data_IF_430733983830
#
_entry.id   IF_430733983830
#
_cell.length_a   1.000
_cell.length_b   1.000
_cell.length_c   1.000
_cell.angle_alpha   90.00
_cell.angle_beta   90.00
_cell.angle_gamma   90.00
#
_symmetry.space_group_name_H-M   'P 1'
#
loop_
_entity.id
_entity.type
_entity.pdbx_description
1 polymer ?
#
# COMPACT_ATOMS: atom_id res chain seq x y z
N UNK A 1 -30.80 2.51 -15.18
CA UNK A 1 -29.55 2.83 -14.19
C UNK A 1 -30.10 3.60 -12.84
N UNK A 2 -29.95 2.79 -11.73
CA UNK A 2 -29.87 3.77 -10.22
C UNK A 2 -28.78 4.37 -9.85
N UNK A 3 -29.44 5.35 -9.03
CA UNK A 3 -28.63 6.38 -8.72
C UNK A 3 -28.18 5.60 -6.74
N UNK A 4 -27.13 5.46 -6.47
CA UNK A 4 -26.24 4.51 -5.30
C UNK A 4 -25.81 5.98 -4.53
N UNK A 5 -26.50 6.02 -3.25
CA UNK A 5 -26.09 6.96 -2.65
C UNK A 5 -25.66 6.89 -1.09
N UNK A 6 -24.28 6.99 -0.71
CA UNK A 6 -23.45 6.38 0.43
C UNK A 6 -22.80 7.52 1.51
N UNK A 7 -23.35 7.76 2.58
CA UNK A 7 -22.98 8.80 3.60
C UNK A 7 -22.40 8.60 4.56
N UNK A 8 -21.19 8.67 4.70
CA UNK A 8 -20.54 8.93 6.27
C UNK A 8 -20.06 10.20 7.01
N UNK A 9 -20.64 10.30 8.25
CA UNK A 9 -19.99 11.13 9.05
C UNK A 9 -19.29 11.20 10.17
N UNK A 10 -18.89 12.00 10.82
CA UNK A 10 -18.37 12.11 12.19
C UNK A 10 -18.30 13.17 12.82
N UNK A 11 -18.65 13.53 14.28
CA UNK A 11 -17.76 14.41 14.94
C UNK A 11 -16.45 14.40 15.73
N UNK A 12 -15.54 15.34 14.97
CA UNK A 12 -14.42 15.62 15.86
C UNK A 12 -14.42 16.38 16.65
N UNK A 13 -13.65 16.57 17.54
CA UNK A 13 -13.32 16.93 18.51
C UNK A 13 -12.10 17.78 18.50
N UNK A 14 -12.01 18.87 17.49
CA UNK A 14 -11.01 19.35 17.07
C UNK A 14 -11.78 20.72 16.41
N UNK A 15 -11.11 21.76 16.20
CA UNK A 15 -11.85 23.14 15.76
C UNK A 15 -11.87 22.82 13.97
N UNK A 16 -12.46 23.03 13.22
CA UNK A 16 -12.95 22.79 12.13
C UNK A 16 -11.33 23.76 11.10
N UNK A 17 -10.42 24.44 11.63
CA UNK A 17 -9.27 24.69 10.88
C UNK A 17 -8.49 24.10 11.05
N UNK A 18 -8.30 23.28 12.16
CA UNK A 18 -7.40 22.44 12.54
C UNK A 18 -7.46 21.20 11.78
N UNK A 19 -8.82 20.76 11.16
CA UNK A 19 -9.20 19.98 10.47
C UNK A 19 -9.06 20.03 9.04
N UNK A 20 -9.63 20.80 8.82
CA UNK A 20 -9.48 21.60 7.45
C UNK A 20 -7.91 21.65 6.52
N UNK A 21 -6.79 22.04 7.56
CA UNK A 21 -5.40 22.19 7.28
C UNK A 21 -5.13 20.50 6.80
N UNK A 22 -5.22 19.48 7.71
CA UNK A 22 -5.22 18.36 7.03
C UNK A 22 -6.13 17.44 6.10
N UNK A 23 -7.26 18.74 5.57
CA UNK A 23 -7.77 18.10 4.75
C UNK A 23 -6.90 18.40 2.83
N UNK A 24 -6.51 19.88 3.42
CA UNK A 24 -5.56 20.42 2.52
C UNK A 24 -4.25 19.82 1.71
N UNK A 25 -3.92 18.81 2.25
CA UNK A 25 -2.95 17.82 2.35
C UNK A 25 -3.40 16.55 2.04
N UNK A 26 -4.57 16.25 1.49
CA UNK A 26 -5.31 14.57 1.50
C UNK A 26 -4.63 14.62 0.18
N UNK A 27 -3.88 13.19 -0.35
CA UNK A 27 -3.13 12.80 -1.69
C UNK A 27 -2.06 13.69 -1.83
N UNK A 28 -1.32 14.50 -1.03
CA UNK A 28 -0.26 14.75 -0.69
C UNK A 28 0.90 13.84 -0.59
N UNK A 29 2.44 14.23 -0.44
CA UNK A 29 3.56 13.37 -0.40
C UNK A 29 3.53 13.00 1.16
N UNK A 30 3.05 14.13 2.35
CA UNK A 30 2.67 13.92 3.46
C UNK A 30 1.75 13.57 4.10
N UNK A 31 0.80 13.07 3.14
CA UNK A 31 -0.83 12.68 2.84
C UNK A 31 -0.98 12.46 4.70
N UNK A 32 -2.01 12.93 5.41
CA UNK A 32 -1.87 12.53 7.03
C UNK A 32 -3.45 11.40 7.15
N UNK A 33 -4.14 11.88 6.10
CA UNK A 33 -5.52 11.53 5.87
C UNK A 33 -5.76 9.59 5.55
N UNK A 34 -5.41 9.67 4.20
CA UNK A 34 -5.50 8.35 3.83
C UNK A 34 -5.07 7.28 4.36
N UNK A 35 -5.83 6.46 3.88
CA UNK A 35 -5.03 4.58 5.09
C UNK A 35 -3.99 4.21 4.19
N UNK A 36 -2.82 4.82 3.75
CA UNK A 36 -1.80 4.00 3.31
C UNK A 36 -0.81 4.15 4.68
N UNK A 37 -0.05 2.43 4.64
CA UNK A 37 -0.08 1.25 3.72
C UNK A 37 -0.76 0.66 3.55
N UNK A 38 -1.96 0.18 3.88
CA UNK A 38 -3.20 -0.70 4.19
C UNK A 38 -4.09 -0.51 2.45
N UNK A 39 -4.46 0.29 2.29
CA UNK A 39 -4.88 0.90 1.10
C UNK A 39 -3.47 1.61 0.30
N UNK A 40 -3.79 1.29 -1.39
CA UNK A 40 -3.20 1.65 -2.32
C UNK A 40 -3.00 3.64 -2.22
N UNK A 41 -1.79 4.21 -1.86
CA UNK A 41 -2.14 5.66 -1.46
C UNK A 41 -2.78 6.81 -2.56
N UNK A 42 -3.69 7.78 -2.23
CA UNK A 42 -4.30 8.86 -2.90
C UNK A 42 -2.87 9.57 -3.30
N UNK A 43 -3.17 9.95 -4.57
CA UNK A 43 -1.94 10.57 -5.32
C UNK A 43 -2.76 11.43 -6.40
N UNK A 44 -2.72 12.60 -6.30
CA UNK A 44 -2.90 13.71 -7.60
C UNK A 44 -1.39 14.57 -8.52
N UNK A 45 -1.98 14.89 -9.57
CA UNK A 45 -0.48 15.37 -10.47
C UNK A 45 -0.12 16.54 -10.57
N UNK A 46 -0.82 16.88 -9.40
CA UNK A 46 -0.50 18.62 -8.91
C UNK A 46 -1.44 19.04 -7.64
N UNK A 47 -1.01 20.25 -6.75
CA UNK A 47 -1.46 20.25 -5.20
C UNK A 47 -2.91 20.44 -5.58
N UNK A 48 -4.00 19.83 -4.30
CA UNK A 48 -5.01 19.97 -4.71
C UNK A 48 -5.70 21.35 -5.03
N UNK A 49 -6.60 20.84 -5.67
CA UNK A 49 -7.27 22.33 -6.18
C UNK A 49 -8.04 21.98 -7.73
N UNK A 50 -9.25 22.81 -8.27
CA UNK A 50 -10.02 22.29 -9.51
C UNK A 50 -8.99 22.10 -10.47
N UNK A 51 -9.44 21.09 -10.74
CA UNK A 51 -8.44 20.37 -12.28
C UNK A 51 -7.36 19.40 -12.39
N UNK A 52 -7.39 19.31 -10.66
CA UNK A 52 -6.51 18.29 -10.11
C UNK A 52 -6.52 16.91 -10.92
N UNK A 53 -6.06 15.99 -11.33
CA UNK A 53 -6.36 14.47 -12.01
C UNK A 53 -5.39 13.87 -11.05
N UNK A 54 -6.30 12.45 -10.33
CA UNK A 54 -5.90 11.91 -9.14
C UNK A 54 -6.68 10.79 -8.94
N UNK A 55 -6.53 9.59 -8.09
CA UNK A 55 -6.58 8.47 -8.16
C UNK A 55 -6.19 7.87 -6.78
N UNK A 56 -6.80 6.72 -6.47
CA UNK A 56 -6.44 5.59 -5.42
C UNK A 56 -6.48 4.36 -5.88
N UNK A 57 -5.45 3.82 -6.34
CA UNK A 57 -5.58 1.90 -6.66
C UNK A 57 -6.00 2.22 -8.13
N UNK A 58 -7.34 1.44 -8.79
CA UNK A 58 -7.79 1.44 -9.65
C UNK A 58 -8.89 2.82 -9.91
N UNK A 59 -9.41 3.20 -8.95
CA UNK A 59 -10.33 4.40 -8.89
C UNK A 59 -9.39 5.59 -9.23
N UNK A 60 -10.12 6.67 -10.38
CA UNK A 60 -10.02 7.52 -11.16
C UNK A 60 -10.89 9.13 -11.03
N UNK A 61 -10.33 10.02 -10.40
CA UNK A 61 -11.32 11.02 -10.33
C UNK A 61 -10.61 12.44 -10.51
N UNK A 62 -11.20 13.50 -10.98
CA UNK A 62 -10.72 14.72 -11.01
C UNK A 62 -11.53 15.71 -10.08
N UNK A 63 -10.69 16.34 -9.46
CA UNK A 63 -11.51 17.88 -8.53
C UNK A 63 -12.21 18.71 -9.20
N UNK A 64 -13.30 18.43 -8.89
CA UNK A 64 -14.41 19.33 -9.72
C UNK A 64 -14.77 20.43 -8.76
N UNK A 65 -14.52 20.36 -7.41
CA UNK A 65 -14.74 21.71 -6.45
C UNK A 65 -14.00 21.58 -5.49
N UNK A 66 -13.29 22.64 -4.95
CA UNK A 66 -12.30 22.60 -3.80
C UNK A 66 -12.23 24.20 -2.72
N UNK A 67 -12.63 24.05 -2.06
CA UNK A 67 -12.92 24.97 -0.96
C UNK A 67 -11.89 24.94 0.48
N UNK A 68 -10.39 25.48 0.44
CA UNK A 68 -9.64 25.16 1.33
C UNK A 68 -9.80 24.97 2.91
N UNK A 69 -9.62 24.14 3.25
CA UNK A 69 -10.12 23.71 4.94
C UNK A 69 -11.67 23.19 4.96
N UNK A 70 -11.98 23.32 3.98
CA UNK A 70 -14.13 22.50 4.40
C UNK A 70 -14.38 22.34 3.15
N UNK A 71 -14.30 22.29 2.19
CA UNK A 71 -14.30 21.49 0.59
C UNK A 71 -14.08 20.46 -0.21
N UNK A 72 -13.93 19.44 -0.52
CA UNK A 72 -13.29 18.79 -1.84
C UNK A 72 -14.66 17.94 -2.29
N UNK A 73 -14.66 18.06 -3.70
CA UNK A 73 -15.12 17.39 -4.46
C UNK A 73 -14.37 16.43 -5.74
N UNK A 74 -14.78 15.51 -5.85
CA UNK A 74 -14.08 14.62 -6.52
C UNK A 74 -14.80 13.97 -7.64
N UNK A 75 -15.18 14.32 -9.02
CA UNK A 75 -16.12 13.27 -9.97
C UNK A 75 -14.80 12.27 -10.39
N UNK A 76 -15.49 11.16 -10.58
CA UNK A 76 -15.36 10.08 -11.29
C UNK A 76 -15.13 10.03 -12.62
N UNK A 77 -13.76 9.98 -13.02
CA UNK A 77 -13.53 9.77 -14.45
C UNK A 77 -12.80 8.62 -15.21
N UNK A 78 -13.25 7.28 -14.43
CA UNK A 78 -13.33 6.31 -14.69
C UNK A 78 -14.23 5.31 -15.61
N UNK A 79 -15.18 6.04 -15.70
CA UNK A 79 -16.65 5.56 -16.78
C UNK A 79 -17.70 5.22 -15.40
N UNK A 80 -17.40 5.55 -14.31
CA UNK A 80 -18.60 6.22 -13.44
C UNK A 80 -19.46 7.19 -13.57
N UNK A 81 -20.17 7.25 -13.99
CA UNK A 81 -20.91 8.85 -13.78
C UNK A 81 -21.40 8.76 -12.27
N UNK A 82 -21.00 10.14 -11.25
CA UNK A 82 -20.72 10.03 -10.09
C UNK A 82 -19.81 10.85 -9.63
N UNK A 83 -19.59 11.20 -8.33
CA UNK A 83 -18.82 11.93 -7.80
C UNK A 83 -18.80 11.22 -5.85
N UNK A 84 -17.47 11.64 -5.62
CA UNK A 84 -17.63 11.68 -3.89
C UNK A 84 -16.97 13.41 -3.06
N UNK A 85 -17.53 12.95 -2.41
CA UNK A 85 -16.96 14.73 -1.66
C UNK A 85 -17.19 14.87 0.02
N UNK A 86 -15.93 15.48 0.58
CA UNK A 86 -15.65 15.48 1.90
C UNK A 86 -15.85 16.96 2.41
N UNK A 87 -16.50 17.45 3.46
CA UNK A 87 -16.78 18.77 3.85
C UNK A 87 -16.31 18.26 5.43
N UNK A 88 -16.11 19.71 6.08
CA UNK A 88 -15.61 19.52 7.36
C UNK A 88 -16.19 21.56 7.53
N UNK A 89 -17.38 21.31 8.39
CA UNK A 89 -18.10 22.26 8.90
C UNK A 89 -18.18 22.43 10.42
N UNK A 90 -17.82 23.51 10.82
CA UNK A 90 -17.49 24.39 12.21
C UNK A 90 -18.99 23.46 13.17
N UNK A 91 -18.68 23.04 14.25
CA UNK A 91 -20.40 22.47 15.63
C UNK A 91 -19.91 23.62 16.65
N UNK A 92 -18.64 24.05 16.83
CA UNK A 92 -18.50 24.76 18.03
C UNK A 92 -16.83 25.37 17.77
N UNK A 93 -16.26 26.26 18.69
CA UNK A 93 -14.79 26.52 18.74
C UNK A 93 -13.90 25.02 18.95
N UNK A 94 -14.52 23.90 19.67
CA UNK A 94 -13.71 23.01 19.97
C UNK A 94 -14.10 21.51 19.30
N UNK A 95 -15.06 21.90 18.35
CA UNK A 95 -15.72 20.66 17.44
C UNK A 95 -15.82 21.08 16.11
N UNK A 96 -16.04 19.81 14.97
CA UNK A 96 -16.10 19.86 13.77
C UNK A 96 -16.99 18.90 13.62
N UNK A 97 -18.37 19.21 12.27
CA UNK A 97 -18.62 17.51 11.62
C UNK A 97 -17.90 17.30 10.43
N UNK A 98 -17.43 15.94 9.72
CA UNK A 98 -16.76 15.99 8.80
C UNK A 98 -17.78 14.89 8.01
N UNK A 99 -18.07 15.15 6.92
CA UNK A 99 -18.81 14.45 5.87
C UNK A 99 -18.36 14.12 4.83
N UNK A 100 -18.12 12.58 4.44
CA UNK A 100 -18.25 11.78 2.83
C UNK A 100 -19.32 11.59 2.33
N UNK A 101 -19.32 12.22 1.33
CA UNK A 101 -20.86 12.03 0.30
C UNK A 101 -20.14 11.21 -1.15
N UNK A 102 -20.68 9.82 -1.15
CA UNK A 102 -20.27 9.28 -2.18
C UNK A 102 -22.21 9.17 -3.00
N UNK A 103 -21.94 9.72 -4.27
CA UNK A 103 -23.30 9.73 -5.07
C UNK A 103 -22.69 9.14 -6.54
N UNK A 104 -23.71 7.72 -7.18
CA UNK A 104 -22.53 7.27 -8.21
C UNK A 104 -23.90 6.78 -9.52
N UNK A 105 -24.56 6.73 -10.44
CA UNK A 105 -25.64 6.14 -11.21
C UNK A 105 -24.73 4.77 -11.94
N UNK A 106 -25.06 3.64 -11.37
CA UNK A 106 -24.19 2.19 -11.58
C UNK A 106 -25.07 1.38 -12.89
N UNK A 107 -25.08 0.96 -13.39
CA UNK A 107 -25.77 0.14 -14.30
C UNK A 107 -26.26 -1.98 -13.24
N UNK A 108 -26.61 -2.15 -13.94
CA UNK A 108 -27.23 -3.32 -12.98
C UNK A 108 -26.05 -4.31 -12.10
N UNK A 109 -25.26 -4.87 -13.14
CA UNK A 109 -24.17 -5.31 -12.90
C UNK A 109 -23.17 -5.20 -11.74
N UNK A 110 -22.85 -3.47 -12.29
CA UNK A 110 -21.80 -2.58 -10.94
C UNK A 110 -22.63 -2.63 -9.84
N UNK A 111 -23.73 -2.16 -9.68
CA UNK A 111 -24.65 -2.59 -8.69
C UNK A 111 -24.60 -3.28 -7.63
N UNK A 112 -24.87 -4.53 -8.60
CA UNK A 112 -24.77 -6.10 -7.67
C UNK A 112 -23.43 -6.04 -7.35
N UNK A 113 -22.21 -5.86 -7.80
CA UNK A 113 -20.70 -5.88 -7.30
C UNK A 113 -20.66 -4.57 -6.21
N UNK A 114 -21.26 -3.38 -6.09
CA UNK A 114 -21.16 -2.24 -5.06
C UNK A 114 -21.36 -3.11 -3.93
N UNK A 115 -22.36 -3.46 -3.86
CA UNK A 115 -23.77 -4.11 -2.78
C UNK A 115 -22.65 -5.26 -2.36
N UNK A 116 -22.51 -6.01 -2.83
CA UNK A 116 -21.70 -7.38 -2.17
C UNK A 116 -20.07 -6.70 -2.08
N UNK A 117 -18.83 -6.43 -3.09
CA UNK A 117 -18.02 -5.69 -2.32
C UNK A 117 -17.33 -4.98 -2.31
N UNK A 118 -17.98 -3.48 -2.74
CA UNK A 118 -17.04 -2.13 -2.76
C UNK A 118 -17.33 -1.09 -1.63
N UNK A 119 -19.22 -1.57 -1.51
CA UNK A 119 -19.79 -0.63 -0.30
C UNK A 119 -18.95 -0.82 0.94
N UNK A 120 -18.83 -2.46 1.01
CA UNK A 120 -18.14 -2.92 2.63
C UNK A 120 -16.23 -2.40 2.55
N UNK A 121 -15.57 -2.22 1.28
CA UNK A 121 -14.37 -1.82 1.92
C UNK A 121 -14.18 -0.38 1.70
N UNK A 122 -15.08 0.33 0.58
CA UNK A 122 -15.35 1.82 0.57
C UNK A 122 -15.84 2.51 1.46
N UNK A 123 -16.52 2.04 2.66
CA UNK A 123 -16.93 2.20 4.03
C UNK A 123 -15.87 1.93 5.02
N UNK A 124 -15.67 1.20 5.02
CA UNK A 124 -14.22 1.08 5.88
C UNK A 124 -13.10 1.91 5.64
N UNK A 125 -12.60 1.62 4.40
CA UNK A 125 -11.56 3.45 3.77
C UNK A 125 -11.98 5.02 4.51
N UNK A 126 -13.22 4.44 4.24
CA UNK A 126 -13.83 6.32 4.74
C UNK A 126 -13.70 6.20 6.49
N UNK A 127 -14.13 5.36 7.15
CA UNK A 127 -13.63 5.27 8.40
C UNK A 127 -12.69 4.66 9.00
N UNK A 128 -11.83 4.34 8.03
CA UNK A 128 -10.31 4.73 8.14
C UNK A 128 -9.47 5.83 8.27
N UNK A 129 -9.79 6.77 7.15
CA UNK A 129 -9.71 8.15 6.76
C UNK A 129 -10.34 9.42 8.15
N UNK A 130 -11.53 8.72 8.57
CA UNK A 130 -12.07 9.76 9.67
C UNK A 130 -10.87 9.19 11.36
N UNK A 131 -10.78 7.99 11.28
CA UNK A 131 -9.74 7.53 12.13
C UNK A 131 -8.72 8.58 12.14
N UNK A 132 -7.94 8.51 11.13
CA UNK A 132 -6.49 9.40 10.94
C UNK A 132 -6.66 10.69 10.86
N UNK A 133 -8.28 11.47 10.82
CA UNK A 133 -8.30 12.81 11.20
C UNK A 133 -8.30 12.92 12.64
N UNK A 134 -9.38 11.78 13.04
CA UNK A 134 -9.02 11.98 14.66
C UNK A 134 -7.61 11.82 15.32
N UNK A 135 -6.97 10.87 15.04
CA UNK A 135 -5.71 11.02 15.38
C UNK A 135 -4.43 12.24 15.45
N UNK A 136 -4.56 12.70 13.86
CA UNK A 136 -4.19 14.07 13.37
C UNK A 136 -4.47 15.16 14.33
N UNK A 137 -5.44 15.70 14.57
CA UNK A 137 -6.09 16.26 15.10
C UNK A 137 -6.02 16.40 16.60
N UNK A 138 -6.07 15.05 17.33
CA UNK A 138 -6.52 15.22 18.76
C UNK A 138 -5.30 14.10 19.55
N UNK A 139 -4.44 13.09 18.71
CA UNK A 139 -3.72 12.51 19.15
C UNK A 139 -3.95 11.05 19.59
N UNK A 140 -5.74 10.76 18.85
CA UNK A 140 -5.92 9.79 19.24
C UNK A 140 -7.14 9.46 18.29
N UNK A 141 -7.47 8.01 18.19
CA UNK A 141 -9.29 7.76 17.83
C UNK A 141 -9.61 7.48 19.00
N UNK A 142 -10.72 8.23 19.14
CA UNK A 142 -11.75 7.46 19.71
C UNK A 142 -12.28 5.92 19.67
N UNK A 143 -12.87 5.57 18.91
CA UNK A 143 -13.08 4.32 18.57
C UNK A 143 -13.26 3.74 16.71
N UNK A 144 -11.36 3.58 16.86
CA UNK A 144 -11.38 2.78 15.12
C UNK A 144 -11.94 1.55 14.71
N UNK A 145 -11.85 1.57 13.70
CA UNK A 145 -12.88 0.88 12.70
C UNK A 145 -11.79 -0.21 13.10
N UNK A 146 -12.95 -1.44 12.66
CA UNK A 146 -12.61 -2.57 12.85
C UNK A 146 -12.67 -3.15 11.44
N UNK A 147 -11.93 -3.81 10.33
CA UNK A 147 -11.59 -4.61 9.39
C UNK A 147 -12.43 -5.60 9.49
N UNK A 148 -13.51 -5.87 8.69
CA UNK A 148 -14.63 -7.46 8.66
C UNK A 148 -13.70 -8.54 8.21
N UNK A 149 -14.09 -9.47 8.55
CA UNK A 149 -13.24 -10.61 7.61
C UNK A 149 -13.52 -10.42 6.09
N UNK A 150 -14.78 -10.31 5.70
CA UNK A 150 -15.06 -10.02 4.38
C UNK A 150 -13.94 -8.67 3.33
N UNK A 151 -13.90 -7.84 4.39
CA UNK A 151 -13.08 -6.45 3.91
C UNK A 151 -11.59 -7.04 3.98
N UNK A 152 -10.96 -7.69 5.02
CA UNK A 152 -9.73 -8.37 4.89
C UNK A 152 -9.13 -9.39 3.79
N UNK A 153 -10.38 -10.37 3.64
CA UNK A 153 -10.14 -10.87 2.30
C UNK A 153 -10.44 -10.16 0.88
N UNK A 154 -11.32 -8.96 0.66
CA UNK A 154 -10.95 -8.20 -0.55
C UNK A 154 -9.53 -7.63 -0.68
N UNK A 155 -9.21 -6.75 0.53
CA UNK A 155 -8.15 -6.18 0.16
C UNK A 155 -6.67 -7.38 0.35
N UNK A 156 -6.88 -8.44 0.90
CA UNK A 156 -5.73 -9.67 0.65
C UNK A 156 -6.37 -9.58 -1.20
N UNK A 157 -7.10 -9.66 -1.46
CA UNK A 157 -7.24 -10.33 -3.26
C UNK A 157 -6.75 -9.51 -4.07
N UNK A 158 -7.17 -7.86 -3.65
CA UNK A 158 -6.48 -6.69 -4.40
C UNK A 158 -5.08 -6.51 -3.97
N UNK A 159 -4.83 -6.89 -3.24
CA UNK A 159 -3.28 -6.63 -2.80
C UNK A 159 -2.35 -6.90 -4.04
N UNK A 160 -1.35 -5.85 -4.44
CA UNK A 160 -0.69 -5.18 -5.41
C UNK A 160 0.17 -6.78 -5.46
N UNK A 161 0.84 -7.12 -7.02
CA UNK A 161 1.32 -8.47 -7.23
C UNK A 161 2.43 -7.71 -7.68
N UNK A 162 4.17 -8.70 -7.10
CA UNK A 162 5.17 -8.22 -7.40
C UNK A 162 5.07 -8.33 -8.95
N UNK A 163 6.07 -7.68 -9.55
CA UNK A 163 7.00 -7.76 -10.85
C UNK A 163 7.96 -7.61 -11.28
N UNK A 164 8.18 -8.39 -12.11
CA UNK A 164 9.39 -9.09 -12.71
C UNK A 164 10.43 -8.20 -13.50
N UNK A 165 11.63 -8.02 -12.84
CA UNK A 165 12.46 -7.05 -13.06
C UNK A 165 14.06 -7.64 -13.51
N UNK A 166 14.88 -7.35 -13.62
CA UNK A 166 16.32 -7.61 -14.06
C UNK A 166 16.78 -7.40 -12.55
N UNK A 167 17.58 -8.19 -11.91
CA UNK A 167 18.39 -8.04 -11.15
C UNK A 167 19.10 -6.85 -10.67
N UNK A 168 18.16 -5.66 -10.06
CA UNK A 168 19.09 -4.49 -10.07
C UNK A 168 20.52 -4.43 -9.88
N UNK A 169 21.32 -3.55 -10.47
CA UNK A 169 22.70 -3.20 -10.19
C UNK A 169 23.12 -3.06 -9.24
N UNK A 170 22.56 -2.11 -8.23
CA UNK A 170 22.95 -1.41 -7.02
C UNK A 170 22.63 -2.85 -5.79
N UNK A 171 22.14 -4.35 -6.28
CA UNK A 171 22.05 -5.70 -5.22
C UNK A 171 23.54 -6.55 -5.65
N UNK A 172 24.36 -5.62 -5.08
CA UNK A 172 25.67 -5.75 -5.02
C UNK A 172 26.32 -7.28 -4.67
N UNK A 173 25.37 -7.31 -3.18
CA UNK A 173 25.66 -8.76 -2.13
C UNK A 173 25.27 -9.81 -3.45
N UNK A 174 24.29 -9.87 -4.08
CA UNK A 174 23.80 -10.71 -5.15
C UNK A 174 24.30 -11.03 -6.26
N UNK A 175 24.63 -9.98 -7.28
CA UNK A 175 25.83 -10.37 -7.79
C UNK A 175 27.48 -10.79 -7.64
N UNK A 176 27.97 -10.51 -6.00
CA UNK A 176 29.05 -11.34 -6.10
C UNK A 176 29.19 -12.48 -5.05
N UNK A 177 27.74 -13.25 -4.93
CA UNK A 177 27.39 -14.03 -4.38
C UNK A 177 28.36 -15.48 -4.25
N UNK A 178 28.54 -15.24 -5.91
CA UNK A 178 29.70 -16.61 -7.03
C UNK A 178 30.30 -16.09 -7.90
N UNK A 179 31.34 -16.84 -8.03
CA UNK A 179 31.86 -16.38 -9.63
C UNK A 179 31.38 -16.54 -10.32
N UNK A 180 30.44 -16.99 -10.97
CA UNK A 180 29.65 -18.10 -11.74
C UNK A 180 28.00 -17.84 -11.03
N UNK A 181 26.97 -17.34 -11.86
CA UNK A 181 25.52 -17.69 -11.80
C UNK A 181 25.02 -18.26 -12.13
N UNK A 182 24.51 -19.32 -12.31
CA UNK A 182 24.23 -20.35 -13.18
C UNK A 182 22.19 -19.70 -13.65
N UNK A 183 21.92 -19.38 -12.37
CA UNK A 183 20.43 -19.00 -12.48
C UNK A 183 20.06 -17.16 -11.87
N UNK A 184 19.60 -16.48 -11.96
CA UNK A 184 19.02 -15.83 -11.12
C UNK A 184 17.45 -15.09 -11.77
N UNK A 185 17.07 -14.53 -11.03
CA UNK A 185 15.22 -14.04 -10.94
C UNK A 185 15.69 -12.97 -10.07
N UNK A 186 14.74 -11.63 -10.43
CA UNK A 186 14.44 -10.59 -9.63
C UNK A 186 12.57 -10.16 -9.35
N UNK A 187 12.30 -10.13 -8.56
CA UNK A 187 10.98 -9.59 -8.04
C UNK A 187 10.58 -8.08 -7.28
N UNK A 188 9.96 -7.26 -7.99
CA UNK A 188 9.70 -5.82 -7.32
C UNK A 188 8.58 -5.28 -6.80
N UNK A 189 8.42 -4.83 -5.80
CA UNK A 189 7.11 -3.91 -5.53
C UNK A 189 7.29 -2.87 -4.97
N UNK A 190 6.67 -1.64 -4.81
CA UNK A 190 6.80 -0.18 -4.81
C UNK A 190 6.14 -0.24 -2.70
N UNK A 191 7.32 0.59 -2.65
CA UNK A 191 7.23 0.75 -0.77
C UNK A 191 5.96 1.61 -0.99
N UNK A 192 5.02 1.67 0.05
CA UNK A 192 4.01 2.46 -0.02
C UNK A 192 4.42 3.03 1.71
N UNK A 193 3.98 4.35 1.63
CA UNK A 193 4.30 5.35 3.19
C UNK A 193 4.22 4.61 4.18
N UNK A 194 5.11 4.87 4.78
CA UNK A 194 5.07 4.34 6.30
C UNK A 194 5.65 2.73 6.21
N UNK A 195 6.01 1.83 5.73
CA UNK A 195 6.89 1.12 5.19
C UNK A 195 7.98 0.71 5.68
N UNK A 196 8.39 0.38 6.41
CA UNK A 196 9.93 0.16 6.55
C UNK A 196 10.96 0.00 5.39
N UNK A 197 12.03 1.40 5.47
CA UNK A 197 13.02 0.93 4.81
C UNK A 197 14.41 0.28 4.80
N UNK A 198 14.46 -0.05 5.99
CA UNK A 198 15.46 -0.86 6.05
C UNK A 198 15.60 -2.27 6.02
N UNK A 199 16.14 -3.06 4.96
CA UNK A 199 15.88 -4.16 4.64
C UNK A 199 15.66 -5.07 5.90
N UNK A 200 16.61 -4.83 7.19
CA UNK A 200 16.93 -6.41 8.48
C UNK A 200 14.92 -6.26 8.38
N UNK A 201 14.04 -5.28 8.10
CA UNK A 201 12.64 -5.50 8.79
C UNK A 201 11.95 -6.76 7.64
N UNK A 202 12.50 -7.03 6.23
CA UNK A 202 12.05 -7.81 5.41
C UNK A 202 12.85 -9.25 5.44
N UNK A 203 13.60 -9.55 6.59
CA UNK A 203 14.63 -10.61 6.32
C UNK A 203 13.72 -11.49 6.56
N UNK A 204 12.23 -11.76 7.46
CA UNK A 204 11.27 -12.74 7.91
C UNK A 204 10.83 -13.39 6.05
N UNK A 205 11.12 -12.83 5.63
CA UNK A 205 10.27 -13.28 3.63
C UNK A 205 10.43 -14.50 3.68
N UNK A 206 12.00 -15.49 3.27
CA UNK A 206 11.91 -16.88 3.47
C UNK A 206 11.45 -17.51 4.57
N UNK A 207 10.26 -17.41 5.51
CA UNK A 207 9.93 -18.08 6.25
C UNK A 207 10.14 -19.84 6.21
N UNK A 208 10.82 -20.43 7.43
CA UNK A 208 10.47 -22.16 7.73
C UNK A 208 11.59 -22.63 7.74
N UNK A 209 13.22 -22.30 6.82
CA UNK A 209 13.88 -22.40 7.29
C UNK A 209 15.06 -21.41 7.45
N UNK A 210 15.93 -21.41 8.59
CA UNK A 210 16.75 -20.54 8.60
C UNK A 210 17.77 -20.57 7.78
N UNK A 211 17.72 -19.43 7.02
CA UNK A 211 18.87 -18.54 5.86
C UNK A 211 19.90 -17.95 7.02
N UNK A 212 21.16 -18.32 7.04
CA UNK A 212 21.24 -17.47 7.47
C UNK A 212 21.80 -16.06 6.31
N UNK A 213 21.86 -15.16 7.37
CA UNK A 213 22.13 -13.41 6.73
C UNK A 213 23.72 -13.30 6.54
N UNK A 214 24.40 -14.13 4.76
CA UNK A 214 25.28 -13.91 4.22
C UNK A 214 26.29 -12.86 4.40
N UNK A 215 25.60 -11.43 4.68
CA UNK A 215 25.70 -10.62 4.02
C UNK A 215 24.92 -9.31 4.47
N UNK A 216 25.09 -7.84 4.47
CA UNK A 216 24.40 -6.41 4.38
C UNK A 216 25.29 -5.54 3.94
N UNK A 217 24.63 -4.75 3.22
CA UNK A 217 25.64 -3.65 2.57
C UNK A 217 24.68 -2.80 1.91
N UNK A 218 24.57 -1.52 1.67
CA UNK A 218 23.92 -0.36 0.80
C UNK A 218 22.38 -1.14 0.53
N UNK A 219 22.01 -1.07 1.66
CA UNK A 219 20.11 -1.46 1.65
C UNK A 219 19.90 -2.58 1.14
N UNK A 220 20.69 -3.75 1.10
CA UNK A 220 20.51 -5.11 0.54
C UNK A 220 21.33 -5.52 1.93
N UNK A 221 20.22 -7.11 2.07
CA UNK A 221 20.28 -7.70 3.02
C UNK A 221 20.45 -9.64 2.19
N UNK A 222 21.75 -10.26 2.08
CA UNK A 222 21.69 -11.73 1.45
C UNK A 222 21.76 -12.59 2.43
N UNK A 223 21.08 -13.39 2.02
CA UNK A 223 20.23 -15.02 2.84
C UNK A 223 20.63 -15.69 2.49
N UNK A 224 21.11 -16.69 2.72
CA UNK A 224 21.63 -18.04 2.02
C UNK A 224 22.08 -19.40 2.52
N UNK A 225 21.97 -20.61 2.23
CA UNK A 225 22.50 -21.57 2.12
C UNK A 225 23.15 -22.48 1.26
N UNK A 226 24.19 -23.27 1.77
CA UNK A 226 24.81 -23.95 0.42
C UNK A 226 24.56 -25.42 0.85
N UNK A 227 24.59 -26.01 -0.37
CA UNK A 227 23.99 -27.36 -0.37
C UNK A 227 25.24 -27.93 -1.36
N UNK A 228 24.64 -29.46 -1.13
CA UNK A 228 25.36 -30.34 -2.20
C UNK A 228 25.14 -30.27 -3.67
N UNK A 229 24.03 -29.68 -3.62
CA UNK A 229 23.74 -29.96 -5.36
C UNK A 229 23.98 -28.79 -5.95
N UNK A 230 23.78 -26.99 -4.93
CA UNK A 230 23.62 -25.63 -5.47
C UNK A 230 23.49 -25.28 -4.42
N UNK A 231 24.48 -23.89 -4.24
CA UNK A 231 24.17 -22.81 -3.45
C UNK A 231 23.39 -21.66 -4.09
N UNK A 232 22.75 -21.41 -2.59
CA UNK A 232 21.44 -20.65 -3.10
C UNK A 232 21.45 -19.65 -2.07
N UNK A 233 21.50 -18.30 -2.68
CA UNK A 233 21.05 -16.47 -2.39
C UNK A 233 20.10 -16.37 -2.69
N UNK A 234 19.38 -16.00 -1.68
CA UNK A 234 18.14 -14.70 -1.90
C UNK A 234 18.41 -13.27 -1.00
N UNK A 235 18.30 -12.21 -2.11
CA UNK A 235 18.97 -10.82 -1.86
C UNK A 235 17.33 -10.16 -1.58
N UNK A 236 17.33 -9.14 -0.76
CA UNK A 236 16.40 -8.11 -0.28
C UNK A 236 17.03 -7.14 -0.45
N UNK A 237 16.95 -6.30 -1.91
CA UNK A 237 17.42 -4.86 -2.20
C UNK A 237 15.77 -3.97 -1.34
N UNK A 238 16.25 -2.63 -0.49
CA UNK A 238 15.35 -1.60 -0.18
C UNK A 238 16.20 -0.69 -0.83
N UNK A 239 16.27 0.09 -2.38
CA UNK A 239 16.36 1.48 -2.96
C UNK A 239 15.23 1.90 -3.38
N UNK A 240 15.45 3.37 -3.63
CA UNK A 240 14.79 4.02 -4.88
C UNK A 240 13.00 4.03 -4.48
N UNK A 241 12.56 3.66 -2.86
CA UNK A 241 10.67 3.73 -2.67
C UNK A 241 10.51 2.33 -3.52
N UNK A 242 11.41 1.21 -3.33
CA UNK A 242 11.06 -0.25 -3.60
C UNK A 242 11.93 -1.19 -3.03
N UNK A 243 10.89 -2.64 -3.14
CA UNK A 243 11.83 -3.37 -2.30
C UNK A 243 11.86 -4.54 -3.65
N UNK A 244 12.87 -5.18 -3.42
CA UNK A 244 13.29 -6.13 -4.93
C UNK A 244 13.78 -7.63 -3.98
N UNK A 245 13.30 -8.49 -4.25
CA UNK A 245 13.76 -9.80 -3.88
C UNK A 245 14.28 -10.32 -4.86
N UNK A 246 15.20 -10.42 -5.01
CA UNK A 246 16.45 -11.16 -6.28
C UNK A 246 16.82 -13.07 -5.46
N UNK A 247 17.31 -13.45 -6.43
CA UNK A 247 17.52 -14.77 -6.07
C UNK A 247 18.28 -15.19 -6.93
N UNK A 248 19.71 -15.47 -6.93
CA UNK A 248 21.05 -16.36 -7.54
C UNK A 248 21.59 -17.81 -7.00
N UNK A 249 21.50 -18.05 -7.95
CA UNK A 249 22.33 -19.77 -7.86
C UNK A 249 23.19 -19.88 -8.42
N UNK A 250 24.40 -20.95 -7.56
CA UNK A 250 25.28 -21.94 -8.21
C UNK A 250 25.08 -23.37 -8.53
N UNK A 251 25.56 -23.71 -9.39
CA UNK A 251 25.34 -25.34 -9.47
C UNK A 251 26.41 -25.97 -9.66
N UNK A 252 26.49 -27.49 -8.69
CA UNK A 252 27.95 -28.06 -8.56
C UNK A 252 28.00 -29.15 -9.61
N UNK A 253 26.99 -29.48 -10.29
CA UNK A 253 27.42 -30.63 -10.62
C UNK A 253 25.60 -31.25 -11.83
N UNK A 254 25.26 -32.14 -12.12
CA UNK A 254 24.54 -32.44 -13.32
C UNK A 254 23.29 -33.07 -12.55
N UNK A 255 23.44 -33.61 -11.47
CA UNK A 255 22.32 -33.76 -10.52
C UNK A 255 21.93 -32.95 -10.31
N UNK A 256 22.66 -31.45 -9.72
CA UNK A 256 21.84 -30.14 -9.26
C UNK A 256 21.35 -29.78 -10.34
N UNK A 257 21.53 -29.95 -11.76
CA UNK A 257 20.83 -29.27 -12.82
C UNK A 257 19.55 -30.04 -12.79
N UNK A 258 19.50 -30.78 -12.75
CA UNK A 258 18.21 -31.92 -12.46
C UNK A 258 17.43 -31.50 -11.60
N UNK A 259 17.89 -31.25 -10.64
CA UNK A 259 17.01 -30.63 -9.58
C UNK A 259 16.48 -29.34 -9.45
N UNK A 260 17.23 -28.83 -10.41
CA UNK A 260 17.14 -27.00 -10.45
C UNK A 260 16.36 -26.94 -11.44
N UNK A 261 16.55 -27.49 -13.02
CA UNK A 261 15.19 -28.18 -14.04
C UNK A 261 14.06 -27.83 -13.49
N UNK A 262 13.56 -28.39 -12.46
CA UNK A 262 12.54 -28.84 -11.73
C UNK A 262 12.01 -27.06 -11.00
N UNK A 263 12.65 -27.00 -10.15
CA UNK A 263 12.81 -26.07 -9.25
C UNK A 263 12.55 -24.49 -9.81
N UNK A 264 13.17 -24.32 -10.82
CA UNK A 264 13.30 -22.63 -11.39
C UNK A 264 11.92 -23.00 -12.12
N UNK A 265 10.75 -23.97 -12.26
CA UNK A 265 9.60 -23.75 -13.20
C UNK A 265 8.54 -23.67 -11.96
N UNK A 266 8.67 -23.33 -10.89
CA UNK A 266 8.43 -23.26 -9.38
C UNK A 266 8.61 -21.95 -8.80
N UNK A 267 9.99 -21.42 -8.64
CA UNK A 267 10.52 -20.67 -8.48
C UNK A 267 10.21 -19.44 -8.07
N UNK A 268 9.40 -18.87 -9.37
CA UNK A 268 9.21 -17.65 -9.98
C UNK A 268 7.76 -17.33 -9.00
N UNK A 269 6.85 -18.52 -8.80
CA UNK A 269 5.16 -18.55 -8.24
C UNK A 269 5.85 -18.27 -6.92
N UNK A 270 6.42 -19.14 -6.02
CA UNK A 270 7.50 -18.66 -4.85
C UNK A 270 7.46 -17.59 -4.42
N UNK A 271 8.62 -17.07 -5.01
CA UNK A 271 9.18 -15.82 -4.90
C UNK A 271 8.28 -14.81 -5.02
N UNK A 272 7.30 -14.25 -5.90
CA UNK A 272 6.41 -13.35 -5.87
C UNK A 272 5.45 -14.01 -4.41
N UNK A 273 5.19 -15.34 -4.30
CA UNK A 273 3.97 -15.18 -3.19
C UNK A 273 4.91 -15.21 -1.67
N UNK A 274 6.25 -15.12 -1.32
CA UNK A 274 6.76 -14.92 -0.21
C UNK A 274 7.25 -13.39 -0.47
N UNK A 275 7.65 -12.76 -1.44
CA UNK A 275 7.44 -10.86 -1.04
C UNK A 275 6.02 -10.52 -1.01
N UNK A 276 4.88 -10.46 -2.02
CA UNK A 276 3.67 -10.61 -1.88
C UNK A 276 2.89 -10.54 -0.77
N UNK A 277 3.56 -11.30 0.26
CA UNK A 277 3.34 -11.90 1.60
C UNK A 277 3.85 -10.81 2.72
N UNK A 278 5.22 -11.06 2.58
CA UNK A 278 5.87 -9.88 3.64
C UNK A 278 5.43 -8.67 3.34
N UNK A 279 5.60 -8.20 2.25
CA UNK A 279 4.52 -6.85 1.72
C UNK A 279 3.78 -6.51 2.83
N UNK A 280 2.60 -7.29 2.45
CA UNK A 280 1.84 -7.22 3.02
C UNK A 280 1.15 -7.04 4.81
N UNK A 281 2.52 -7.98 5.25
CA UNK A 281 2.28 -8.33 6.41
C UNK A 281 2.79 -6.88 6.65
N UNK A 282 3.51 -6.07 6.56
CA UNK A 282 4.62 -5.15 7.06
C UNK A 282 3.70 -3.84 6.81
N UNK A 283 3.16 -3.76 5.62
CA UNK A 283 2.48 -3.05 5.37
C UNK A 283 1.00 -2.92 6.98
N UNK A 284 0.25 -4.05 6.81
CA UNK A 284 -0.59 -3.90 7.78
C UNK A 284 -0.18 -3.81 9.45
N UNK A 285 1.51 -3.57 9.54
CA UNK A 285 1.79 -3.52 10.69
C UNK A 285 2.21 -2.28 10.91
N UNK A 286 2.48 -1.14 9.70
CA UNK A 286 3.11 -0.26 9.38
C UNK A 286 2.45 0.80 10.35
N UNK A 287 2.71 2.39 10.62
CA UNK A 287 2.00 3.30 11.75
C UNK A 287 0.84 3.75 10.22
N UNK A 288 -0.43 4.00 10.79
CA UNK A 288 -1.46 4.98 9.97
C UNK A 288 -0.62 6.18 9.30
N UNK A 289 -1.53 6.75 8.68
CA UNK A 289 -1.11 8.30 8.08
C UNK A 289 -1.32 9.44 9.41
N UNK A 290 -2.52 9.34 10.24
CA UNK A 290 -2.76 10.10 11.41
C UNK A 290 -1.76 9.80 12.18
N UNK A 291 -1.05 8.52 12.64
CA UNK A 291 0.02 8.35 13.49
C UNK A 291 1.41 9.05 12.63
N UNK A 292 1.57 8.49 11.92
CA UNK A 292 2.67 9.28 10.72
C UNK A 292 2.81 11.21 11.14
N UNK A 293 1.44 11.76 10.93
CA UNK A 293 1.15 12.76 11.14
C UNK A 293 1.65 13.58 12.33
N UNK A 294 0.98 12.93 13.38
CA UNK A 294 1.50 12.93 14.99
C UNK A 294 3.16 13.03 15.33
N UNK A 295 3.80 11.79 14.60
CA UNK A 295 4.87 11.79 14.85
C UNK A 295 5.95 12.82 14.23
N UNK A 296 5.87 13.53 13.34
CA UNK A 296 6.19 14.54 12.34
C UNK A 296 6.43 15.99 13.33
N UNK A 297 5.28 16.19 14.18
CA UNK A 297 5.10 17.43 15.05
C UNK A 297 5.90 17.64 16.14
#
# INVERSE_FOLDING_TARGET
>A
MRTVRDVHARTVQAPADTVGALLDRLGGADDPLFPTPVWPPMRFDRPLGVGADGGHGFVRYRVAAYEPGRRIRFDFTGGEDGWHEITVRPLGPGSCRVEHVLQSRLPLGQRVMWTLAIRAAHGTVVEEIFDNIERAATGRASAPVRRSPRVRLLNRLLWDRPRAVELPAAARLAHRAFPRTDFQDAWQMDLLPGMPKEPEAWEGVLRGASFPVAGRADGEILLGKDARHLDFRASILVADGRVTLGTVVRLHHTTGRLYFAVVRRVHPFMARLMLRRIHRRLALAAPTAGERAVARV
#
